data_IF_239723337020
#
_entry.id   IF_239723337020
#
_cell.length_a   1.000
_cell.length_b   1.000
_cell.length_c   1.000
_cell.angle_alpha   90.00
_cell.angle_beta   90.00
_cell.angle_gamma   90.00
#
_symmetry.space_group_name_H-M   'P 1'
#
loop_
_entity.id
_entity.type
_entity.pdbx_description
1 polymer ?
#
# COMPACT_ATOMS: atom_id res chain seq x y z
N UNK A 1 -9.94 -2.82 -26.70
CA UNK A 1 -10.84 -3.19 -25.83
C UNK A 1 -9.96 -2.25 -24.43
N UNK A 2 -11.65 -2.39 -24.32
CA UNK A 2 -11.95 -1.64 -23.03
C UNK A 2 -11.24 -2.39 -21.83
N UNK A 3 -10.84 -2.03 -20.88
CA UNK A 3 -10.15 -2.85 -19.49
C UNK A 3 -10.78 -2.95 -18.57
N UNK A 4 -10.95 -4.65 -18.28
CA UNK A 4 -12.30 -5.03 -16.50
C UNK A 4 -11.94 -4.02 -16.17
N UNK A 5 -11.56 -3.04 -15.73
CA UNK A 5 -11.52 -2.22 -14.45
C UNK A 5 -12.54 -1.04 -14.79
N UNK A 6 -12.75 -0.41 -16.34
CA UNK A 6 -13.05 0.10 -16.90
C UNK A 6 -14.71 -0.31 -17.36
N UNK A 7 -14.76 -1.04 -17.45
CA UNK A 7 -16.35 -1.84 -17.90
C UNK A 7 -16.79 -2.10 -16.85
N UNK A 8 -16.34 -2.57 -15.83
CA UNK A 8 -17.21 -3.14 -14.81
C UNK A 8 -16.61 -2.12 -13.38
N UNK A 9 -16.56 -1.31 -13.60
CA UNK A 9 -15.92 0.05 -12.33
C UNK A 9 -15.46 1.28 -12.64
N UNK A 10 -16.89 1.68 -13.71
CA UNK A 10 -16.79 2.94 -14.17
C UNK A 10 -16.80 3.72 -13.01
N UNK A 11 -17.04 3.61 -12.00
CA UNK A 11 -17.53 4.72 -10.84
C UNK A 11 -16.12 4.94 -10.22
N UNK A 12 -15.00 3.79 -10.65
CA UNK A 12 -13.66 3.73 -9.82
C UNK A 12 -12.92 4.56 -10.62
N UNK A 13 -12.84 4.82 -11.65
CA UNK A 13 -12.07 5.22 -13.03
C UNK A 13 -12.23 6.74 -13.02
N UNK A 14 -13.80 6.92 -12.54
CA UNK A 14 -13.86 8.89 -12.42
C UNK A 14 -13.53 8.97 -11.17
N UNK A 15 -13.49 8.73 -10.26
CA UNK A 15 -13.02 8.67 -8.65
C UNK A 15 -11.88 8.75 -8.94
N UNK A 16 -10.98 7.81 -9.73
CA UNK A 16 -9.09 7.30 -9.67
C UNK A 16 -8.53 8.89 -10.72
N UNK A 17 -9.80 9.50 -11.92
CA UNK A 17 -9.40 10.75 -12.37
C UNK A 17 -9.93 11.79 -11.72
N UNK A 18 -10.39 12.07 -10.98
CA UNK A 18 -10.21 13.47 -9.95
C UNK A 18 -9.74 13.66 -8.72
N UNK A 19 -8.69 12.38 -8.62
CA UNK A 19 -7.76 12.55 -7.61
C UNK A 19 -6.15 12.69 -8.33
N UNK A 20 -6.20 12.36 -10.07
CA UNK A 20 -4.83 11.73 -10.46
C UNK A 20 -4.19 12.75 -10.41
N UNK A 21 -4.24 14.28 -10.49
CA UNK A 21 -3.01 15.00 -10.25
C UNK A 21 -2.46 15.57 -8.59
N UNK A 22 -2.93 15.00 -7.52
CA UNK A 22 -2.42 14.67 -6.13
C UNK A 22 -2.19 13.40 -5.52
N UNK A 23 -0.71 13.28 -5.28
CA UNK A 23 -0.13 12.07 -4.55
C UNK A 23 -1.21 11.59 -3.32
N UNK A 24 -1.44 12.34 -2.65
CA UNK A 24 -1.99 12.33 -1.25
C UNK A 24 -3.08 11.90 -1.40
N UNK A 25 -4.39 12.91 -2.02
CA UNK A 25 -5.39 11.99 -2.40
C UNK A 25 -5.85 10.89 -3.31
N UNK A 26 -4.74 10.73 -4.07
CA UNK A 26 -4.45 8.97 -4.62
C UNK A 26 -4.25 7.92 -3.49
N UNK A 27 -3.47 8.30 -3.32
CA UNK A 27 -2.90 7.54 -1.93
C UNK A 27 -3.91 6.89 -1.12
N UNK A 28 -4.91 7.97 -0.79
CA UNK A 28 -5.85 8.04 -0.10
C UNK A 28 -7.03 6.86 -0.14
N UNK A 29 -7.01 7.32 -1.27
CA UNK A 29 -8.50 6.73 -2.93
C UNK A 29 -7.54 5.24 -2.77
N UNK A 30 -6.62 4.97 -3.29
CA UNK A 30 -5.97 3.83 -3.33
C UNK A 30 -6.06 2.61 -2.26
N UNK A 31 -5.74 3.35 -0.95
CA UNK A 31 -5.72 2.62 0.18
C UNK A 31 -7.46 2.07 0.51
N UNK A 32 -8.28 3.06 0.39
CA UNK A 32 -9.64 2.67 0.72
C UNK A 32 -10.06 1.86 -0.49
N UNK A 33 -9.77 1.43 -1.84
CA UNK A 33 -9.59 0.64 -3.10
C UNK A 33 -8.78 -0.77 -2.20
N UNK A 34 -7.74 -0.70 -1.65
CA UNK A 34 -7.18 -1.82 -1.13
C UNK A 34 -7.83 -2.97 -0.31
N UNK A 35 -8.14 -1.77 1.03
CA UNK A 35 -9.21 -2.25 2.26
C UNK A 35 -10.35 -2.54 2.01
N UNK A 36 -11.43 -2.63 0.76
CA UNK A 36 -12.39 -3.01 0.55
C UNK A 36 -13.37 -2.61 1.08
N UNK A 37 -13.68 -1.20 1.18
CA UNK A 37 -14.88 -0.62 1.75
C UNK A 37 -16.11 -0.73 1.34
N UNK A 38 -16.22 -1.54 -0.19
CA UNK A 38 -17.33 -2.06 -1.00
C UNK A 38 -18.14 -2.97 0.11
N UNK A 39 -18.04 -3.35 0.76
CA UNK A 39 -18.68 -4.47 1.74
C UNK A 39 -18.72 -5.91 1.76
N UNK A 40 -17.71 -6.17 0.90
CA UNK A 40 -17.71 -7.56 0.54
C UNK A 40 -16.19 -8.05 0.28
N UNK A 41 -15.22 -8.82 1.09
CA UNK A 41 -14.10 -9.42 0.99
C UNK A 41 -13.97 -10.51 -0.36
N UNK A 42 -14.45 -9.87 -1.37
CA UNK A 42 -14.19 -10.88 -2.43
C UNK A 42 -13.04 -10.55 -3.40
N UNK A 43 -12.17 -9.63 -3.03
CA UNK A 43 -11.11 -8.99 -3.24
C UNK A 43 -11.35 -8.31 -4.61
N UNK A 44 -10.20 -8.06 -5.32
CA UNK A 44 -10.39 -8.34 -7.12
C UNK A 44 -10.35 -8.76 -7.98
N UNK A 45 -10.50 -8.73 -9.53
CA UNK A 45 -10.73 -10.25 -10.06
C UNK A 45 -9.44 -9.64 -10.65
N UNK A 46 -8.22 -10.92 -10.95
CA UNK A 46 -6.74 -10.71 -11.38
C UNK A 46 -6.75 -9.55 -12.08
N UNK A 47 -7.62 -9.37 -13.24
CA UNK A 47 -7.23 -8.07 -14.50
C UNK A 47 -7.76 -6.91 -13.99
N UNK A 48 -9.22 -6.93 -13.04
CA UNK A 48 -8.67 -5.49 -12.85
C UNK A 48 -7.57 -5.06 -11.63
N UNK A 49 -7.10 -6.44 -10.57
CA UNK A 49 -5.97 -5.56 -9.87
C UNK A 49 -4.91 -5.30 -10.80
N UNK A 50 -4.66 -6.20 -12.06
CA UNK A 50 -3.58 -5.27 -12.45
C UNK A 50 -3.26 -4.50 -12.97
N UNK A 51 -4.88 -3.66 -13.71
CA UNK A 51 -4.76 -2.61 -13.99
C UNK A 51 -4.85 -1.44 -13.39
N UNK A 52 -5.19 -1.82 -12.01
CA UNK A 52 -5.09 -0.71 -10.80
C UNK A 52 -3.31 -1.11 -10.12
N UNK A 53 -2.58 -1.91 -9.97
CA UNK A 53 -1.27 -1.40 -9.90
C UNK A 53 -0.34 -0.78 -11.14
N UNK A 54 -0.65 -1.09 -12.08
CA UNK A 54 -0.33 -0.16 -13.53
C UNK A 54 -0.70 0.90 -13.49
N UNK A 55 -1.60 1.61 -12.67
CA UNK A 55 -2.38 2.84 -12.63
C UNK A 55 -1.71 3.11 -11.51
N UNK A 56 -1.24 2.56 -10.66
CA UNK A 56 0.05 3.25 -9.34
C UNK A 56 0.81 3.76 -9.94
N UNK A 57 1.87 2.48 -10.59
CA UNK A 57 2.95 2.64 -11.21
C UNK A 57 3.01 3.78 -11.98
N UNK A 58 1.88 4.30 -12.93
CA UNK A 58 1.80 5.94 -13.21
C UNK A 58 2.08 6.65 -12.81
N UNK A 59 1.06 7.00 -11.92
CA UNK A 59 0.81 7.63 -11.03
C UNK A 59 1.71 8.41 -10.26
N UNK A 60 2.44 7.36 -9.58
CA UNK A 60 3.82 7.55 -9.04
C UNK A 60 4.98 8.09 -9.61
N UNK A 61 5.61 7.72 -10.92
CA UNK A 61 6.52 7.87 -11.95
C UNK A 61 6.07 9.70 -12.61
N UNK A 62 4.71 9.93 -12.14
CA UNK A 62 4.09 11.28 -13.18
C UNK A 62 3.81 11.98 -12.21
N UNK A 63 3.78 11.90 -11.26
CA UNK A 63 3.23 12.98 -9.74
C UNK A 63 4.48 12.57 -8.16
N UNK A 64 5.29 11.52 -8.73
CA UNK A 64 5.66 11.15 -7.64
C UNK A 64 4.62 10.33 -6.45
N UNK A 65 5.57 9.71 -5.22
CA UNK A 65 4.27 8.81 -4.19
C UNK A 65 4.10 9.80 -3.35
N UNK A 66 2.92 9.56 -2.41
CA UNK A 66 2.58 10.38 -1.31
C UNK A 66 3.42 10.33 -0.03
N UNK A 67 3.60 11.42 0.93
CA UNK A 67 4.72 11.12 1.83
C UNK A 67 4.16 10.33 2.85
N UNK A 68 2.51 9.65 3.38
CA UNK A 68 2.01 9.03 4.07
C UNK A 68 2.87 7.83 3.76
N UNK A 69 2.98 7.00 2.79
CA UNK A 69 3.91 6.37 2.11
C UNK A 69 5.12 5.90 2.31
N UNK A 70 5.57 6.92 1.87
CA UNK A 70 7.05 7.22 2.22
C UNK A 70 7.72 6.96 4.05
N UNK A 71 6.55 7.75 4.88
CA UNK A 71 6.78 7.63 6.20
C UNK A 71 6.15 6.56 6.96
N UNK A 72 5.60 5.28 6.17
CA UNK A 72 4.66 4.15 6.39
C UNK A 72 6.18 2.93 6.70
N UNK A 73 6.46 3.36 5.14
CA UNK A 73 8.02 2.58 4.72
C UNK A 73 8.95 3.01 5.39
N UNK A 74 9.27 3.80 5.83
CA UNK A 74 10.43 4.68 6.78
C UNK A 74 10.31 3.93 7.99
N UNK A 75 8.96 3.96 8.75
CA UNK A 75 8.90 3.30 9.83
C UNK A 75 8.70 1.97 10.43
N UNK A 76 8.59 1.08 9.48
CA UNK A 76 8.76 -0.27 9.10
C UNK A 76 10.38 -0.73 9.42
N UNK A 77 11.11 0.02 9.59
CA UNK A 77 12.52 -0.28 9.88
C UNK A 77 13.06 -0.04 11.72
N UNK A 78 12.05 0.19 12.53
CA UNK A 78 12.47 0.43 13.57
C UNK A 78 11.98 -0.73 14.59
N UNK A 79 13.22 -2.05 14.14
CA UNK A 79 12.54 -3.38 15.01
C UNK A 79 12.97 -2.78 16.90
N UNK A 80 12.14 -2.71 16.98
CA UNK A 80 12.29 -2.61 18.50
C UNK A 80 12.75 -3.87 19.74
N UNK A 81 14.30 -3.34 19.91
CA UNK A 81 15.17 -3.84 20.48
C UNK A 81 14.42 -4.23 22.24
N UNK A 82 14.03 -4.98 22.10
CA UNK A 82 13.41 -5.08 23.82
C UNK A 82 14.46 -4.93 25.10
N UNK A 83 14.93 -4.33 25.45
CA UNK A 83 15.84 -3.81 26.60
C UNK A 83 14.51 -4.64 27.65
N UNK A 84 15.00 -6.31 28.09
CA UNK A 84 14.29 -6.64 28.99
C UNK A 84 15.74 -7.94 28.92
N UNK A 85 16.35 -8.02 30.29
CA UNK A 85 17.53 -8.12 30.91
C UNK A 85 17.28 -9.39 31.38
N UNK A 86 18.00 -10.71 31.70
CA UNK A 86 19.31 -10.46 32.63
C UNK A 86 20.81 -10.67 31.91
N UNK A 87 21.58 -10.06 32.78
CA UNK A 87 22.97 -10.58 32.93
C UNK A 87 22.77 -12.17 33.78
N UNK A 88 22.59 -12.88 33.56
CA UNK A 88 23.58 -14.29 33.93
C UNK A 88 23.71 -15.57 33.08
N UNK A 89 24.46 -15.35 32.11
CA UNK A 89 24.81 -16.60 30.93
C UNK A 89 26.48 -16.78 31.30
N UNK A 90 26.92 -17.15 32.49
CA UNK A 90 28.02 -17.51 32.88
C UNK A 90 27.78 -19.05 32.42
N UNK A 91 28.29 -18.73 31.28
CA UNK A 91 28.47 -19.92 30.07
C UNK A 91 30.54 -20.27 29.76
N UNK A 92 30.96 -21.24 31.14
CA UNK A 92 31.66 -22.76 29.98
C UNK A 92 33.15 -21.61 29.60
N UNK A 93 34.54 -20.93 30.93
CA UNK A 93 35.40 -21.37 30.86
C UNK A 93 35.63 -22.69 32.24
N UNK A 94 35.99 -23.69 31.77
CA UNK A 94 37.48 -24.22 30.77
C UNK A 94 38.30 -24.40 32.05
N UNK A 95 37.92 -25.55 32.89
CA UNK A 95 39.01 -26.33 33.06
C UNK A 95 40.11 -26.82 32.57
#
# INVERSE_FOLDING_TARGET
>A
MLSLLENDFPHIVKRLHGCWGDPESFDLMFADLMLDRRGGRAGWPFDAWQDLVFLQEIHDLAYGVAKSRVLNAASGGARQEQDDCPADYNWIYGE
#
